data_IF_350684547103
#
_entry.id   IF_350684547103
#
_cell.length_a   1.000
_cell.length_b   1.000
_cell.length_c   1.000
_cell.angle_alpha   90.00
_cell.angle_beta   90.00
_cell.angle_gamma   90.00
#
_symmetry.space_group_name_H-M   'P 1'
#
loop_
_entity.id
_entity.type
_entity.pdbx_description
1 polymer ?
#
# COMPACT_ATOMS: atom_id res chain seq x y z
N UNK A 1 -71.41 -6.63 2.24
CA UNK A 1 -70.00 -6.43 3.22
C UNK A 1 -69.19 -6.96 1.29
N UNK A 2 -69.66 -8.10 1.00
CA UNK A 2 -69.00 -8.32 0.13
C UNK A 2 -68.03 -7.71 -1.24
N UNK A 3 -68.04 -6.50 -1.06
CA UNK A 3 -67.71 -5.41 -2.61
C UNK A 3 -66.87 -4.53 -2.11
N UNK A 4 -66.67 -4.19 -1.19
CA UNK A 4 -66.11 -3.44 -0.18
C UNK A 4 -64.47 -4.28 0.04
N UNK A 5 -65.01 -5.54 0.03
CA UNK A 5 -62.90 -6.39 0.26
C UNK A 5 -62.30 -6.55 -0.88
N UNK A 6 -63.14 -6.78 -2.32
CA UNK A 6 -62.51 -6.69 -3.32
C UNK A 6 -61.85 -5.57 -3.85
N UNK A 7 -62.30 -4.62 -3.63
CA UNK A 7 -61.44 -3.42 -4.07
C UNK A 7 -60.46 -2.88 -2.91
N UNK A 8 -60.21 -3.25 -1.74
CA UNK A 8 -58.94 -3.30 -1.22
C UNK A 8 -58.04 -3.96 -1.67
N UNK A 9 -58.75 -5.14 -1.22
CA UNK A 9 -56.76 -6.03 -2.14
C UNK A 9 -56.47 -5.95 -4.01
N UNK A 10 -56.81 -5.02 -4.32
CA UNK A 10 -56.86 -4.86 -5.65
C UNK A 10 -56.32 -3.98 -5.36
N UNK A 11 -56.38 -2.54 -4.90
CA UNK A 11 -55.39 -1.30 -4.69
C UNK A 11 -54.00 -1.56 -3.66
N UNK A 12 -54.28 -2.75 -2.78
CA UNK A 12 -52.65 -3.13 -1.88
C UNK A 12 -52.34 -3.81 -2.95
N UNK A 13 -52.34 -4.69 -4.11
CA UNK A 13 -51.81 -5.41 -4.90
C UNK A 13 -51.47 -4.68 -6.25
N UNK A 14 -51.46 -3.43 -6.32
CA UNK A 14 -51.52 -2.59 -7.84
C UNK A 14 -50.39 -1.56 -7.12
N UNK A 15 -50.10 -1.36 -5.49
CA UNK A 15 -49.58 -0.59 -4.79
C UNK A 15 -48.48 -1.45 -4.57
N UNK A 16 -48.00 -2.36 -4.47
CA UNK A 16 -47.06 -3.48 -4.11
C UNK A 16 -46.52 -3.55 -5.38
N UNK A 17 -46.92 -3.76 -6.44
CA UNK A 17 -46.54 -4.16 -7.72
C UNK A 17 -45.42 -2.53 -8.50
N UNK A 18 -46.09 -1.54 -8.23
CA UNK A 18 -45.72 -0.08 -8.19
C UNK A 18 -44.34 0.04 -7.76
N UNK A 19 -44.03 -0.45 -6.53
CA UNK A 19 -43.15 -0.38 -5.31
C UNK A 19 -42.20 -1.13 -6.04
N UNK A 20 -42.55 -2.48 -6.34
CA UNK A 20 -41.71 -3.24 -6.38
C UNK A 20 -40.68 -3.34 -7.74
N UNK A 21 -41.75 -2.79 -8.75
CA UNK A 21 -41.18 -2.17 -10.00
C UNK A 21 -39.84 -0.99 -9.92
N UNK A 22 -40.30 -0.16 -9.64
CA UNK A 22 -39.77 1.18 -8.52
C UNK A 22 -38.48 0.81 -8.58
N UNK A 23 -38.22 -0.38 -7.10
CA UNK A 23 -36.99 -0.67 -6.93
C UNK A 23 -36.42 -1.62 -7.47
N UNK A 24 -36.90 -2.73 -8.76
CA UNK A 24 -36.49 -3.02 -9.85
C UNK A 24 -35.95 -2.29 -10.75
N UNK A 25 -36.16 -0.93 -10.94
CA UNK A 25 -36.13 -0.19 -11.83
C UNK A 25 -34.91 0.88 -11.49
N UNK A 26 -34.61 1.10 -10.37
CA UNK A 26 -33.38 1.53 -9.68
C UNK A 26 -32.59 0.68 -9.18
N UNK A 27 -32.49 -0.56 -9.96
CA UNK A 27 -31.20 -1.87 -9.89
C UNK A 27 -30.70 -1.73 -11.48
N UNK A 28 -31.21 -1.82 -12.41
CA UNK A 28 -30.89 -1.72 -13.98
C UNK A 28 -30.47 -0.70 -14.33
N UNK A 29 -30.04 0.66 -13.83
CA UNK A 29 -29.46 1.79 -14.38
C UNK A 29 -27.80 2.23 -13.68
N UNK A 30 -27.45 1.47 -13.49
CA UNK A 30 -25.92 1.19 -12.90
C UNK A 30 -25.36 0.91 -14.16
N UNK A 31 -24.05 1.71 -14.84
CA UNK A 31 -23.39 0.92 -15.34
C UNK A 31 -22.11 0.23 -14.89
N UNK A 32 -22.03 -1.40 -15.33
CA UNK A 32 -21.41 -2.32 -14.81
C UNK A 32 -20.25 -1.76 -14.26
N UNK A 33 -19.53 -2.38 -13.25
CA UNK A 33 -18.21 -1.57 -12.73
C UNK A 33 -17.33 -1.99 -13.34
N UNK A 34 -16.14 -1.26 -14.11
CA UNK A 34 -14.78 -1.43 -15.21
C UNK A 34 -13.58 -1.03 -14.52
N UNK A 35 -14.11 -0.34 -13.32
CA UNK A 35 -12.58 -0.11 -12.57
C UNK A 35 -12.58 0.04 -11.08
N UNK A 36 -11.66 -0.65 -10.66
CA UNK A 36 -11.21 -0.81 -9.27
C UNK A 36 -9.96 -0.07 -8.93
N UNK A 37 -9.84 1.47 -8.47
CA UNK A 37 -9.06 2.14 -7.84
C UNK A 37 -9.05 2.05 -6.05
N UNK A 38 -7.88 1.17 -6.02
CA UNK A 38 -7.93 0.28 -4.39
C UNK A 38 -6.91 1.37 -3.71
N UNK A 39 -7.19 2.25 -2.96
CA UNK A 39 -5.88 2.76 -1.98
C UNK A 39 -5.95 2.31 -0.87
N UNK A 40 -4.31 2.34 -0.68
CA UNK A 40 -4.06 1.32 0.57
C UNK A 40 -3.38 2.21 1.20
N UNK A 41 -3.72 3.00 2.72
CA UNK A 41 -3.08 4.11 3.96
C UNK A 41 -1.90 3.09 4.47
N UNK A 42 -0.90 3.09 4.61
CA UNK A 42 -0.07 2.69 5.36
C UNK A 42 -0.22 3.88 6.86
N UNK A 43 -0.95 2.39 7.93
CA UNK A 43 -0.37 3.21 9.32
C UNK A 43 -2.26 3.76 9.58
N UNK A 44 -2.99 4.04 8.67
CA UNK A 44 -4.46 4.82 9.01
C UNK A 44 -5.62 3.84 9.70
N UNK A 45 -5.93 4.19 10.67
CA UNK A 45 -7.28 3.84 11.84
C UNK A 45 -8.53 4.30 10.87
N UNK A 46 -9.30 3.51 11.44
CA UNK A 46 -11.15 3.64 11.32
C UNK A 46 -10.91 5.54 11.97
N UNK A 47 -10.80 5.15 13.12
CA UNK A 47 -10.89 6.55 14.15
C UNK A 47 -10.08 7.60 13.21
N UNK A 48 -9.07 7.37 12.82
CA UNK A 48 -8.69 8.53 11.96
C UNK A 48 -9.34 9.25 10.70
N UNK A 49 -10.08 8.40 9.90
CA UNK A 49 -11.35 8.84 8.73
C UNK A 49 -11.81 9.41 9.56
N UNK A 50 -12.76 8.87 10.39
CA UNK A 50 -13.96 9.47 11.55
C UNK A 50 -13.49 10.83 12.28
N UNK A 51 -12.78 11.07 12.40
CA UNK A 51 -12.25 12.40 13.13
C UNK A 51 -12.03 13.33 12.19
N UNK A 52 -11.04 12.80 11.32
CA UNK A 52 -11.00 13.79 9.65
C UNK A 52 -12.19 14.47 9.29
N UNK A 53 -12.97 13.22 8.60
CA UNK A 53 -14.06 13.83 8.43
C UNK A 53 -15.44 14.58 8.56
N UNK A 54 -15.08 14.56 9.89
CA UNK A 54 -15.80 15.42 11.34
C UNK A 54 -15.23 16.69 11.24
N UNK A 55 -14.07 16.64 11.34
CA UNK A 55 -13.51 18.47 11.19
C UNK A 55 -13.65 18.72 9.91
N UNK A 56 -13.37 18.23 8.97
CA UNK A 56 -13.40 18.63 7.45
C UNK A 56 -14.65 17.82 6.22
N UNK A 57 -15.89 18.34 6.82
CA UNK A 57 -17.02 18.01 6.26
C UNK A 57 -17.17 18.41 4.67
N UNK A 58 -16.63 19.18 4.29
CA UNK A 58 -16.52 19.64 2.51
C UNK A 58 -15.07 18.59 1.88
N UNK A 59 -13.95 18.19 3.01
CA UNK A 59 -13.30 17.52 1.81
C UNK A 59 -13.59 15.79 1.27
N UNK A 60 -12.73 15.61 0.56
CA UNK A 60 -12.67 14.60 -0.62
C UNK A 60 -13.07 13.16 0.22
N UNK A 61 -12.18 13.25 1.40
CA UNK A 61 -13.16 11.66 2.21
C UNK A 61 -14.02 11.64 2.61
N UNK A 62 -14.63 12.84 3.18
CA UNK A 62 -15.89 13.03 3.60
C UNK A 62 -16.92 12.96 2.20
N UNK A 63 -16.77 13.40 1.44
CA UNK A 63 -17.31 13.31 0.03
C UNK A 63 -17.58 11.41 -0.04
N UNK A 64 -16.36 10.67 -0.14
CA UNK A 64 -16.58 9.35 -0.06
C UNK A 64 -17.29 8.65 0.91
N UNK A 65 -16.86 9.05 1.68
CA UNK A 65 -17.91 8.42 3.35
C UNK A 65 -19.97 8.57 3.31
N UNK A 66 -19.90 9.86 2.72
CA UNK A 66 -21.45 9.86 2.21
C UNK A 66 -21.49 9.32 0.93
N UNK A 67 -21.23 8.92 0.30
CA UNK A 67 -20.97 8.41 -0.91
C UNK A 67 -21.07 6.64 -0.99
N UNK A 68 -20.17 6.22 -0.19
CA UNK A 68 -19.84 4.97 0.02
C UNK A 68 -20.61 3.81 0.82
N UNK A 69 -20.06 3.37 1.14
CA UNK A 69 -20.44 1.95 2.61
C UNK A 69 -18.97 1.89 3.35
N UNK A 70 -18.96 2.12 4.55
CA UNK A 70 -18.03 1.98 5.36
C UNK A 70 -17.73 0.63 6.17
N UNK A 71 -17.04 -0.04 6.04
CA UNK A 71 -16.83 -0.99 6.97
C UNK A 71 -15.90 -1.09 8.63
N UNK A 72 -16.77 -0.53 9.24
CA UNK A 72 -16.50 -0.27 10.70
C UNK A 72 -15.54 -0.82 11.69
N UNK A 73 -16.00 -2.24 11.24
CA UNK A 73 -15.22 -3.96 11.75
C UNK A 73 -14.24 -4.44 10.76
N UNK A 74 -13.92 -3.38 9.55
CA UNK A 74 -12.90 -3.78 8.66
C UNK A 74 -11.36 -3.97 9.85
N UNK A 75 -10.71 -5.51 9.81
CA UNK A 75 -9.81 -6.11 10.37
C UNK A 75 -8.92 -6.05 9.23
N UNK A 76 -7.30 -6.08 9.94
CA UNK A 76 -5.88 -6.36 8.97
C UNK A 76 -5.43 -8.23 9.30
N UNK A 77 -5.25 -8.73 8.65
CA UNK A 77 -4.59 -10.14 8.88
C UNK A 77 -4.01 -9.72 10.11
N UNK A 78 -3.74 -11.14 10.73
CA UNK A 78 -2.79 -11.60 11.85
C UNK A 78 -2.03 -12.45 12.04
N UNK A 79 -0.85 -12.57 12.45
CA UNK A 79 -0.14 -10.83 12.48
C UNK A 79 0.00 -10.10 11.22
N UNK A 80 0.06 -8.71 11.71
CA UNK A 80 -0.01 -8.34 10.33
C UNK A 80 1.38 -7.37 10.74
N UNK A 81 1.90 -6.88 9.44
CA UNK A 81 2.63 -5.90 8.92
C UNK A 81 2.06 -5.50 7.41
N UNK A 82 3.36 -4.85 7.20
CA UNK A 82 3.22 -4.34 5.39
C UNK A 82 3.18 -5.31 4.67
N UNK A 83 3.85 -6.88 4.49
CA UNK A 83 3.78 -7.51 3.60
C UNK A 83 2.16 -8.65 3.71
N UNK A 84 1.90 -9.24 5.16
CA UNK A 84 0.94 -9.89 5.37
C UNK A 84 -0.48 -9.10 5.28
N UNK A 85 -0.30 -7.65 5.43
CA UNK A 85 -1.74 -6.90 5.34
C UNK A 85 -1.80 -6.38 3.79
N UNK A 86 -0.96 -6.03 3.46
CA UNK A 86 -0.88 -6.03 1.74
C UNK A 86 -1.56 -7.17 1.19
N UNK A 87 -0.84 -8.26 1.36
CA UNK A 87 -1.46 -9.90 0.78
C UNK A 87 -2.86 -9.96 1.13
N UNK A 88 -3.01 -9.31 2.66
CA UNK A 88 -4.52 -9.69 2.77
C UNK A 88 -5.58 -9.11 2.17
N UNK A 89 -5.37 -7.74 1.61
CA UNK A 89 -6.37 -7.07 1.19
C UNK A 89 -6.62 -7.08 -0.12
N UNK A 90 -5.10 -8.28 -1.29
CA UNK A 90 -5.29 -8.51 -2.35
C UNK A 90 -5.99 -9.91 -2.85
N UNK A 91 -5.72 -11.04 -1.57
CA UNK A 91 -6.17 -12.11 -1.25
C UNK A 91 -7.26 -12.39 -0.85
N UNK A 92 -7.44 -11.22 0.12
CA UNK A 92 -8.78 -12.38 1.13
C UNK A 92 -8.06 -13.11 2.57
N UNK A 93 -7.16 -13.53 2.39
CA UNK A 93 -6.10 -14.51 3.38
C UNK A 93 -5.86 -13.83 4.38
N UNK A 94 -5.80 -14.56 5.50
CA UNK A 94 -4.92 -14.34 6.06
C UNK A 94 -3.76 -15.47 6.47
N UNK A 95 -2.32 -15.10 7.26
CA UNK A 95 -0.93 -15.82 7.12
C UNK A 95 -1.29 -17.01 7.03
N UNK A 96 -1.84 -18.11 7.78
CA UNK A 96 -1.82 -19.28 7.16
C UNK A 96 -2.40 -19.58 5.91
N UNK A 97 -3.04 -18.90 5.02
CA UNK A 97 -3.67 -19.34 4.10
C UNK A 97 -2.30 -18.74 2.94
N UNK A 98 -2.34 -17.61 3.13
CA UNK A 98 -1.69 -16.78 2.62
C UNK A 98 0.00 -17.62 2.25
N UNK A 99 0.58 -17.56 3.16
CA UNK A 99 2.26 -18.54 3.58
C UNK A 99 3.15 -17.57 3.55
N UNK A 100 2.09 -16.21 4.11
CA UNK A 100 2.80 -14.72 4.47
C UNK A 100 2.78 -14.10 5.48
N UNK A 101 3.72 -14.48 6.79
CA UNK A 101 3.36 -14.63 8.37
C UNK A 101 3.75 -12.84 9.15
N UNK A 102 5.19 -12.53 8.16
CA UNK A 102 5.67 -11.23 8.27
C UNK A 102 6.04 -10.34 6.99
N UNK A 103 6.51 -9.40 7.54
CA UNK A 103 8.25 -8.84 6.84
C UNK A 103 9.07 -10.08 6.78
N UNK A 104 9.49 -10.47 7.72
CA UNK A 104 11.25 -11.32 8.43
C UNK A 104 9.85 -12.25 8.51
N UNK A 105 10.34 -13.60 8.37
CA UNK A 105 10.08 -15.22 8.37
C UNK A 105 11.26 -16.16 8.25
N UNK A 106 11.28 -17.09 9.48
CA UNK A 106 12.11 -17.80 9.14
C UNK A 106 11.12 -19.30 8.33
N UNK A 107 11.90 -19.61 7.54
CA UNK A 107 11.52 -20.44 6.29
C UNK A 107 12.32 -21.93 6.32
N UNK A 108 11.48 -22.88 6.66
CA UNK A 108 12.34 -24.03 6.92
C UNK A 108 12.54 -25.17 6.02
N UNK A 109 11.99 -24.59 4.74
CA UNK A 109 11.96 -25.56 3.54
C UNK A 109 12.80 -24.98 2.52
N UNK A 110 13.82 -24.10 2.66
CA UNK A 110 14.43 -23.49 1.83
C UNK A 110 15.85 -22.95 2.07
N UNK A 111 17.01 -22.99 1.59
CA UNK A 111 18.39 -22.83 1.49
C UNK A 111 18.87 -21.16 2.03
N UNK A 112 19.82 -20.76 2.24
CA UNK A 112 20.48 -19.47 2.27
C UNK A 112 21.01 -19.07 1.54
N UNK A 113 20.66 -17.37 0.91
CA UNK A 113 20.77 -16.90 -0.04
C UNK A 113 22.12 -17.33 -0.26
N UNK A 114 22.41 -17.14 -2.05
CA UNK A 114 24.30 -17.41 -2.98
C UNK A 114 24.69 -18.99 -1.93
N UNK A 115 23.11 -19.99 -1.82
CA UNK A 115 23.89 -21.47 -1.82
C UNK A 115 24.06 -21.85 -3.64
N UNK A 116 25.15 -22.40 -3.41
CA UNK A 116 25.25 -22.86 -5.27
C UNK A 116 25.28 -24.32 -5.07
N UNK A 117 25.41 -24.77 -3.94
CA UNK A 117 25.02 -26.97 -4.24
C UNK A 117 24.38 -27.10 -2.95
N UNK A 118 23.39 -27.49 -3.56
CA UNK A 118 22.25 -28.00 -2.45
C UNK A 118 22.63 -29.51 -1.59
N UNK A 119 22.85 -30.14 -2.81
CA UNK A 119 23.40 -31.06 -1.49
C UNK A 119 23.48 -31.79 -0.35
N UNK A 120 23.13 -32.01 0.55
CA UNK A 120 23.47 -32.62 1.83
C UNK A 120 23.27 -30.99 2.79
N UNK A 121 22.58 -29.82 1.92
CA UNK A 121 23.01 -28.90 2.70
C UNK A 121 21.43 -28.83 3.70
N UNK A 122 21.41 -28.59 5.08
CA UNK A 122 19.88 -28.59 5.27
C UNK A 122 19.11 -27.27 5.47
N UNK A 123 17.90 -27.38 4.70
CA UNK A 123 17.39 -26.23 4.74
C UNK A 123 16.97 -25.57 6.11
N UNK A 124 16.23 -24.27 6.01
CA UNK A 124 16.39 -23.14 7.43
C UNK A 124 17.17 -21.66 6.88
N UNK A 125 16.34 -20.89 6.77
CA UNK A 125 16.93 -19.73 6.50
C UNK A 125 15.75 -18.70 6.75
N UNK A 126 16.68 -17.61 7.10
CA UNK A 126 15.36 -16.42 7.32
C UNK A 126 15.03 -15.61 6.26
N UNK A 127 13.66 -15.38 5.68
CA UNK A 127 13.61 -14.51 4.52
C UNK A 127 12.89 -13.50 4.89
N UNK A 128 13.69 -12.61 4.10
CA UNK A 128 13.60 -10.90 4.47
C UNK A 128 12.72 -10.48 3.13
N UNK A 129 11.75 -10.00 3.24
CA UNK A 129 10.52 -9.82 2.23
C UNK A 129 10.88 -8.45 1.21
N UNK A 130 11.81 -7.55 1.83
CA UNK A 130 11.51 -5.83 1.78
C UNK A 130 12.48 -4.89 1.61
N UNK A 131 13.30 -4.93 2.57
CA UNK A 131 14.52 -3.99 2.47
C UNK A 131 15.77 -3.82 1.72
N UNK A 132 16.14 -5.05 1.30
CA UNK A 132 17.36 -5.60 1.06
C UNK A 132 17.28 -6.64 -0.52
N UNK A 133 16.17 -6.20 -0.77
CA UNK A 133 16.05 -7.38 -2.08
C UNK A 133 16.74 -6.25 -3.85
N UNK A 134 16.62 -5.34 -3.43
CA UNK A 134 17.23 -4.26 -4.20
C UNK A 134 18.36 -4.55 -4.66
N UNK A 135 18.93 -4.49 -6.37
CA UNK A 135 20.16 -4.33 -6.62
C UNK A 135 20.94 -3.23 -6.36
N UNK A 136 20.10 -2.25 -5.69
CA UNK A 136 20.91 -1.09 -4.91
C UNK A 136 19.61 -0.65 -4.07
N UNK A 137 19.65 -0.97 -3.33
CA UNK A 137 19.49 -0.39 -1.90
C UNK A 137 19.03 1.02 -1.98
N UNK A 138 19.82 1.51 -2.31
CA UNK A 138 20.31 2.80 -1.69
C UNK A 138 20.18 4.05 -2.88
N UNK A 139 19.55 3.62 -3.88
CA UNK A 139 18.67 4.20 -4.83
C UNK A 139 17.48 4.23 -5.58
N UNK A 140 17.03 5.58 -5.16
CA UNK A 140 15.40 5.34 -5.59
C UNK A 140 15.10 4.55 -6.67
N UNK A 141 15.17 4.37 -7.68
CA UNK A 141 15.12 3.14 -8.92
C UNK A 141 15.13 2.40 -8.92
N UNK A 142 15.86 1.63 -7.28
CA UNK A 142 16.33 0.23 -7.36
C UNK A 142 17.61 -0.33 -7.39
N UNK A 143 18.34 1.00 -8.36
CA UNK A 143 19.66 0.47 -8.90
C UNK A 143 19.48 0.34 -10.67
N UNK A 144 18.73 0.94 -11.25
CA UNK A 144 18.24 1.33 -12.51
C UNK A 144 19.25 1.70 -13.31
N UNK A 145 19.16 3.03 -12.92
CA UNK A 145 20.66 3.90 -12.88
C UNK A 145 19.88 4.81 -14.32
N UNK A 146 18.29 5.35 -13.65
CA UNK A 146 17.67 6.39 -14.04
C UNK A 146 18.56 7.95 -14.16
N UNK A 147 18.59 8.41 -15.22
CA UNK A 147 18.71 9.77 -14.96
C UNK A 147 17.99 10.71 -14.69
N UNK A 148 18.59 12.02 -14.23
CA UNK A 148 17.34 12.81 -14.00
C UNK A 148 16.28 12.85 -12.42
N UNK A 149 17.05 11.76 -11.69
CA UNK A 149 16.11 11.86 -10.16
C UNK A 149 16.26 13.08 -9.20
N UNK A 150 15.02 13.37 -8.69
CA UNK A 150 14.16 12.53 -8.69
C UNK A 150 12.68 12.53 -10.05
N UNK A 151 13.19 13.68 -11.20
CA UNK A 151 12.30 14.03 -11.99
C UNK A 151 12.00 12.69 -13.19
N UNK A 152 12.91 11.75 -13.16
CA UNK A 152 12.91 10.19 -14.00
C UNK A 152 12.18 9.33 -13.41
N UNK A 153 11.81 9.16 -12.22
CA UNK A 153 11.54 8.07 -11.23
C UNK A 153 10.72 7.28 -11.84
N UNK A 154 9.49 8.22 -12.47
CA UNK A 154 8.17 7.67 -13.55
C UNK A 154 9.15 6.79 -14.66
N UNK A 155 10.21 6.29 -15.08
CA UNK A 155 10.70 6.25 -16.37
C UNK A 155 11.99 4.51 -15.79
N UNK A 156 10.94 4.03 -14.49
CA UNK A 156 11.48 2.74 -14.01
C UNK A 156 10.37 1.71 -14.66
N UNK A 157 11.09 0.51 -14.81
CA UNK A 157 10.21 -0.53 -15.28
C UNK A 157 9.31 -0.54 -14.39
N UNK A 158 7.89 -0.93 -14.91
CA UNK A 158 6.57 -2.12 -14.43
C UNK A 158 6.74 -2.99 -13.96
N UNK A 159 8.16 -4.11 -14.31
CA UNK A 159 8.67 -5.15 -13.36
C UNK A 159 9.79 -5.39 -12.78
N UNK A 160 9.30 -4.91 -11.70
CA UNK A 160 10.22 -4.72 -10.56
C UNK A 160 11.15 -5.80 -10.34
N UNK A 161 10.68 -7.32 -11.31
CA UNK A 161 11.27 -8.46 -10.32
C UNK A 161 13.01 -8.56 -10.95
N UNK A 162 13.01 -7.73 -12.41
CA UNK A 162 14.16 -7.91 -12.72
C UNK A 162 15.11 -6.59 -12.36
N UNK A 163 14.55 -5.88 -11.07
CA UNK A 163 15.83 -5.06 -10.12
C UNK A 163 15.96 -5.80 -8.92
N UNK A 164 15.53 -7.04 -8.74
CA UNK A 164 15.86 -7.67 -8.11
C UNK A 164 17.08 -8.58 -7.77
N UNK A 165 18.00 -8.51 -6.23
CA UNK A 165 19.17 -9.15 -6.39
C UNK A 165 18.88 -10.60 -6.14
N UNK A 166 19.47 -11.39 -7.34
CA UNK A 166 18.82 -13.02 -6.98
C UNK A 166 20.41 -13.59 -5.74
N UNK A 167 21.10 -12.65 -5.66
CA UNK A 167 22.06 -13.22 -4.76
C UNK A 167 21.64 -12.84 -2.93
N UNK A 168 20.29 -12.21 -3.37
CA UNK A 168 19.72 -12.22 -1.43
C UNK A 168 18.84 -13.14 -1.77
N UNK A 169 18.26 -13.65 -2.65
CA UNK A 169 17.56 -14.57 -2.53
C UNK A 169 17.07 -16.20 -1.83
N UNK A 170 16.56 -16.82 -0.86
CA UNK A 170 16.46 -17.92 -0.49
C UNK A 170 16.44 -18.93 -2.25
N UNK A 171 17.49 -20.11 -1.39
CA UNK A 171 17.26 -21.25 -2.85
C UNK A 171 16.57 -22.52 -2.48
N UNK A 172 15.80 -22.59 -3.61
CA UNK A 172 14.79 -24.13 -2.87
C UNK A 172 16.13 -25.09 -3.39
N UNK A 173 16.19 -25.89 -2.23
CA UNK A 173 16.94 -27.21 -2.21
C UNK A 173 16.93 -27.99 -3.53
N UNK A 174 15.26 -28.25 -4.27
CA UNK A 174 15.19 -29.15 -4.90
C UNK A 174 15.74 -28.86 -6.98
N UNK A 175 15.66 -27.28 -6.38
CA UNK A 175 15.95 -26.89 -7.97
C UNK A 175 17.05 -26.33 -8.55
N UNK A 176 18.17 -25.71 -6.48
CA UNK A 176 19.16 -25.10 -6.58
C UNK A 176 18.74 -23.67 -7.52
N UNK A 177 17.86 -23.41 -7.47
CA UNK A 177 17.45 -21.49 -8.19
C UNK A 177 16.97 -20.93 -6.87
N UNK A 178 17.33 -19.32 -6.95
CA UNK A 178 16.79 -18.60 -6.29
C UNK A 178 15.25 -18.76 -6.12
N UNK A 179 14.62 -18.30 -5.20
CA UNK A 179 12.72 -18.28 -5.21
C UNK A 179 12.70 -16.76 -5.03
N UNK A 180 11.89 -16.42 -5.91
CA UNK A 180 11.29 -14.91 -5.72
C UNK A 180 9.86 -14.32 -4.96
N UNK A 181 9.98 -13.63 -4.47
CA UNK A 181 8.59 -13.38 -3.30
C UNK A 181 7.56 -13.65 -4.19
N UNK A 182 6.68 -13.69 -5.04
CA UNK A 182 5.78 -14.01 -5.43
C UNK A 182 5.38 -15.72 -5.56
N UNK A 183 6.53 -16.30 -5.52
CA UNK A 183 7.12 -18.06 -4.68
C UNK A 183 6.33 -18.79 -3.82
N UNK A 184 6.21 -17.56 -2.63
CA UNK A 184 6.02 -17.78 -1.48
C UNK A 184 4.66 -18.21 -1.08
N UNK A 185 3.76 -17.05 -2.02
CA UNK A 185 2.54 -16.70 -2.04
C UNK A 185 1.75 -18.34 -1.78
N UNK A 186 1.04 -18.59 -1.60
CA UNK A 186 0.06 -20.05 -1.86
C UNK A 186 -1.31 -19.79 -2.25
N UNK A 187 -1.38 -18.96 -2.40
CA UNK A 187 -3.03 -18.50 -2.94
C UNK A 187 -2.88 -17.42 -3.52
N UNK A 188 -3.58 -17.36 -5.49
CA UNK A 188 -3.53 -16.42 -6.04
C UNK A 188 -4.55 -15.05 -5.55
N UNK A 189 -4.05 -13.96 -6.00
CA UNK A 189 -4.12 -12.43 -6.07
C UNK A 189 -5.37 -11.82 -7.00
N UNK A 190 -6.54 -10.96 -6.48
CA UNK A 190 -7.46 -10.53 -7.23
C UNK A 190 -6.81 -10.20 -8.40
N UNK A 191 -5.21 -9.73 -8.88
CA UNK A 191 -4.38 -8.93 -9.61
C UNK A 191 -4.69 -10.10 -10.68
N UNK A 192 -4.00 -11.33 -10.46
CA UNK A 192 -3.92 -13.00 -10.82
C UNK A 192 -5.41 -13.27 -11.93
N UNK A 193 -6.40 -12.79 -11.01
CA UNK A 193 -7.25 -12.84 -11.34
C UNK A 193 -8.51 -12.18 -12.69
N UNK A 194 -7.82 -10.97 -12.37
CA UNK A 194 -7.92 -10.11 -13.13
C UNK A 194 -7.41 -10.41 -14.81
N UNK A 195 -5.98 -10.58 -14.74
CA UNK A 195 -5.76 -11.05 -15.37
C UNK A 195 -5.73 -12.51 -17.00
N UNK A 196 -6.11 -13.36 -15.79
CA UNK A 196 -6.55 -14.31 -16.40
C UNK A 196 -7.83 -14.18 -17.11
N UNK A 197 -8.14 -13.25 -16.52
CA UNK A 197 -10.01 -12.77 -17.14
C UNK A 197 -9.51 -11.52 -18.40
N UNK A 198 -8.24 -11.59 -18.89
CA UNK A 198 -7.68 -10.73 -19.94
C UNK A 198 -7.83 -9.22 -19.82
N UNK A 199 -8.14 -8.55 -18.28
CA UNK A 199 -8.24 -7.27 -17.92
C UNK A 199 -6.54 -6.53 -17.56
N UNK A 200 -6.77 -5.30 -17.64
CA UNK A 200 -5.53 -4.63 -17.38
C UNK A 200 -5.49 -4.40 -16.07
N UNK A 201 -4.23 -4.76 -15.04
CA UNK A 201 -3.52 -4.65 -14.25
C UNK A 201 -2.63 -3.85 -14.10
N UNK A 202 -2.32 -2.76 -13.23
CA UNK A 202 -1.46 -1.93 -12.08
C UNK A 202 -1.52 -1.43 -10.94
N UNK A 203 -0.27 -1.49 -10.14
CA UNK A 203 0.05 -0.78 -8.71
C UNK A 203 1.37 -0.37 -8.24
N UNK A 204 0.94 0.48 -7.60
CA UNK A 204 2.17 1.04 -7.19
C UNK A 204 2.35 1.03 -5.46
N UNK A 205 4.14 0.96 -4.86
CA UNK A 205 4.25 0.31 -3.72
C UNK A 205 5.48 0.77 -3.22
N UNK A 206 6.35 0.45 -2.33
CA UNK A 206 7.25 1.02 -1.80
C UNK A 206 8.91 0.05 -1.97
N UNK A 207 8.58 -1.03 -2.33
CA UNK A 207 10.02 -1.70 -2.56
C UNK A 207 9.48 -2.85 -3.40
N UNK A 208 10.75 -3.49 -4.62
CA UNK A 208 10.84 -3.98 -5.56
C UNK A 208 10.30 -5.69 -4.94
N UNK A 209 10.19 -5.81 -3.60
CA UNK A 209 10.01 -7.19 -3.02
C UNK A 209 8.32 -7.12 -3.31
N UNK A 210 7.49 -6.17 -3.56
CA UNK A 210 5.95 -6.07 -3.48
C UNK A 210 5.85 -6.90 -4.77
N UNK A 211 6.59 -7.36 -5.64
CA UNK A 211 6.67 -8.46 -6.75
C UNK A 211 5.90 -9.54 -6.50
N UNK A 212 5.88 -9.67 -5.03
CA UNK A 212 4.74 -11.19 -4.11
C UNK A 212 3.85 -10.67 -4.74
N UNK A 213 2.27 -9.72 -4.99
CA UNK A 213 1.60 -9.04 -5.13
C UNK A 213 1.07 -9.76 -6.74
N UNK A 214 2.18 -10.09 -7.59
CA UNK A 214 1.81 -11.07 -8.59
C UNK A 214 1.34 -12.20 -8.52
N UNK A 215 1.27 -12.54 -7.82
CA UNK A 215 0.67 -14.08 -7.04
C UNK A 215 1.48 -14.93 -7.85
N UNK A 216 1.38 -16.23 -7.51
CA UNK A 216 2.04 -17.43 -7.60
C UNK A 216 2.60 -17.58 -9.06
N UNK A 217 1.69 -17.09 -9.72
CA UNK A 217 2.40 -16.83 -11.54
C UNK A 217 3.59 -15.98 -11.69
N UNK A 218 3.63 -15.29 -10.94
CA UNK A 218 4.19 -13.99 -11.15
C UNK A 218 3.87 -12.97 -12.24
N UNK A 219 2.42 -12.90 -12.50
CA UNK A 219 2.28 -11.99 -13.76
C UNK A 219 1.25 -11.62 -13.23
N UNK A 220 0.86 -11.24 -12.15
CA UNK A 220 -1.09 -10.44 -11.74
C UNK A 220 -0.48 -9.23 -11.82
N UNK A 221 0.21 -8.68 -11.91
CA UNK A 221 0.38 -6.90 -12.01
C UNK A 221 1.16 -6.59 -13.55
N UNK A 222 0.72 -6.32 -14.44
CA UNK A 222 1.04 -5.71 -15.68
C UNK A 222 1.86 -5.02 -15.60
N UNK A 223 1.98 -3.88 -14.50
CA UNK A 223 2.44 -2.32 -14.20
C UNK A 223 2.53 -2.37 -13.26
N UNK A 224 3.89 -2.52 -12.30
CA UNK A 224 4.09 -2.73 -10.95
C UNK A 224 5.29 -1.66 -10.71
N UNK A 225 4.71 -0.24 -10.54
CA UNK A 225 5.88 0.80 -9.92
C UNK A 225 6.43 0.74 -8.85
N UNK A 226 7.64 0.25 -8.48
CA UNK A 226 8.13 0.04 -7.13
C UNK A 226 9.36 1.02 -6.65
N UNK A 227 9.48 2.35 -6.53
CA UNK A 227 10.71 3.12 -6.08
C UNK A 227 11.07 2.58 -4.92
N UNK A 228 12.39 2.70 -4.22
CA UNK A 228 12.59 2.25 -3.39
C UNK A 228 12.82 3.17 -1.97
N UNK A 229 11.96 3.41 -1.01
CA UNK A 229 11.22 4.15 0.28
C UNK A 229 12.34 4.38 0.75
N UNK A 230 13.42 3.30 1.39
CA UNK A 230 14.57 3.28 2.18
C UNK A 230 15.86 3.67 1.59
N UNK A 231 15.53 4.10 0.25
CA UNK A 231 16.39 4.92 -0.56
C UNK A 231 17.28 6.30 0.17
N UNK A 232 18.33 6.87 -0.50
CA UNK A 232 18.49 7.91 0.13
C UNK A 232 18.02 9.18 -0.46
N UNK A 233 17.91 10.02 0.32
CA UNK A 233 16.97 11.20 -0.11
C UNK A 233 17.43 12.10 0.69
N UNK A 234 16.70 13.41 -0.03
CA UNK A 234 16.18 13.40 -1.59
C UNK A 234 16.94 13.58 -2.46
N UNK A 235 18.30 13.38 -2.70
CA UNK A 235 19.11 12.60 -3.45
C UNK A 235 20.25 11.94 -3.28
N UNK A 236 20.99 11.04 -3.97
CA UNK A 236 21.91 10.06 -3.95
C UNK A 236 23.09 10.83 -2.48
N UNK A 237 23.85 9.84 -1.78
CA UNK A 237 24.50 10.31 -1.33
C UNK A 237 23.94 11.33 0.43
N UNK A 238 23.10 11.04 0.33
CA UNK A 238 22.32 11.85 1.51
C UNK A 238 22.43 10.77 2.41
N UNK A 239 22.25 11.04 3.77
CA UNK A 239 22.64 10.37 5.27
C UNK A 239 21.15 9.77 6.04
N UNK A 240 19.85 10.59 5.05
CA UNK A 240 18.27 9.99 5.49
C UNK A 240 17.93 9.09 4.12
N UNK A 241 16.86 8.54 4.89
CA UNK A 241 16.09 8.29 3.55
C UNK A 241 14.53 9.03 3.55
N UNK A 242 13.53 8.49 2.71
CA UNK A 242 12.58 9.47 2.47
C UNK A 242 11.53 8.97 3.98
N UNK A 243 11.33 7.94 4.82
CA UNK A 243 10.86 7.86 6.06
C UNK A 243 11.45 8.94 7.37
N UNK A 244 12.45 9.61 6.98
CA UNK A 244 13.35 10.34 8.20
C UNK A 244 12.55 11.52 8.19
N UNK A 245 12.04 12.28 7.48
CA UNK A 245 11.28 13.43 7.28
C UNK A 245 10.00 13.22 6.21
N UNK A 246 8.68 13.82 7.15
CA UNK A 246 7.46 13.52 6.46
C UNK A 246 7.14 14.42 5.08
N UNK A 247 8.05 15.43 4.94
CA UNK A 247 7.30 16.07 4.04
C UNK A 247 8.82 15.44 2.80
N UNK A 248 9.47 14.74 3.32
CA UNK A 248 9.93 13.58 1.87
C UNK A 248 9.18 12.56 1.76
N UNK A 249 8.72 12.04 2.47
CA UNK A 249 7.70 10.84 2.77
C UNK A 249 6.22 11.31 1.74
N UNK A 250 5.93 12.68 1.84
CA UNK A 250 4.75 13.45 1.22
C UNK A 250 5.37 13.46 -0.29
N UNK A 251 6.79 13.64 -0.68
CA UNK A 251 6.96 13.95 -2.05
C UNK A 251 7.20 12.71 -2.42
N UNK A 252 7.61 12.11 -1.77
CA UNK A 252 7.95 9.98 -2.21
C UNK A 252 6.24 9.70 -2.52
N UNK A 253 5.48 9.81 -2.28
CA UNK A 253 3.83 9.27 -2.55
C UNK A 253 3.73 10.21 -3.40
N UNK A 254 4.08 11.31 -4.03
CA UNK A 254 3.95 11.95 -5.03
C UNK A 254 3.91 11.44 -6.27
N UNK A 255 5.22 10.95 -6.28
CA UNK A 255 5.73 9.86 -7.25
C UNK A 255 4.47 8.79 -7.79
N UNK A 256 4.01 7.89 -6.75
CA UNK A 256 2.90 6.88 -6.95
C UNK A 256 1.73 7.71 -7.37
N UNK A 257 1.17 8.89 -6.57
CA UNK A 257 0.37 9.82 -6.93
C UNK A 257 -0.10 9.84 -8.50
N UNK A 258 1.32 10.49 -9.04
CA UNK A 258 2.11 10.60 -10.59
C UNK A 258 0.99 9.24 -11.36
N UNK A 259 1.89 8.53 -11.08
CA UNK A 259 1.46 7.30 -11.57
C UNK A 259 0.38 6.85 -11.69
N UNK A 260 -0.36 6.17 -11.08
CA UNK A 260 -1.96 6.30 -10.45
C UNK A 260 -2.77 8.00 -11.30
N UNK A 261 -2.55 8.70 -11.62
CA UNK A 261 -3.03 9.68 -12.06
C UNK A 261 -2.58 9.53 -13.84
N UNK A 262 -1.71 9.02 -14.20
CA UNK A 262 -1.36 8.66 -15.60
C UNK A 262 -1.95 7.41 -15.76
N UNK A 263 -2.38 6.21 -15.03
CA UNK A 263 -3.34 5.42 -15.52
C UNK A 263 -4.78 5.90 -15.24
N UNK A 264 -5.27 6.55 -14.77
CA UNK A 264 -6.74 6.85 -14.67
C UNK A 264 -6.66 7.91 -16.25
N UNK A 265 -5.54 8.67 -16.73
CA UNK A 265 -5.83 8.85 -17.69
C UNK A 265 -5.65 7.80 -19.18
N UNK A 266 -5.53 6.69 -18.52
CA UNK A 266 -5.14 5.45 -19.93
C UNK A 266 -3.69 5.69 -20.05
N UNK A 267 -2.99 5.33 -19.32
CA UNK A 267 -0.99 5.68 -20.02
C UNK A 267 -0.70 4.83 -19.07
N UNK A 268 0.56 3.92 -19.09
CA UNK A 268 1.45 3.31 -18.31
C UNK A 268 1.43 4.34 -17.13
N UNK A 269 2.15 3.87 -15.98
CA UNK A 269 2.55 4.47 -14.62
C UNK A 269 3.61 5.54 -14.81
N UNK A 270 4.34 5.42 -16.30
CA UNK A 270 5.41 6.61 -16.66
C UNK A 270 4.90 7.65 -17.55
N UNK A 271 3.36 7.40 -17.72
CA UNK A 271 2.48 8.60 -18.67
C UNK A 271 3.57 8.25 -20.47
N UNK A 272 4.24 7.30 -20.91
CA UNK A 272 4.76 7.26 -22.08
C UNK A 272 3.85 6.40 -23.19
N UNK A 273 3.27 5.32 -22.34
CA UNK A 273 2.24 5.03 -23.53
C UNK A 273 0.62 4.41 -23.12
N UNK A 274 0.26 4.78 -24.52
CA UNK A 274 -1.04 5.08 -23.80
C UNK A 274 -1.51 2.93 -24.06
N UNK A 275 -2.15 2.67 -22.95
CA UNK A 275 -2.80 1.44 -22.61
C UNK A 275 -4.04 1.46 -22.23
N UNK A 276 -4.52 2.27 -22.08
CA UNK A 276 -6.36 2.24 -21.38
C UNK A 276 -6.00 2.58 -19.60
N UNK A 277 -6.94 2.63 -19.38
CA UNK A 277 -7.57 2.74 -17.84
C UNK A 277 -7.29 0.64 -16.91
N UNK A 278 -6.49 1.26 -16.15
CA UNK A 278 -6.96 -0.82 -15.62
C UNK A 278 -7.91 -1.13 -14.97
N UNK A 279 -8.67 -2.22 -14.93
CA UNK A 279 -9.53 -2.90 -14.42
C UNK A 279 -9.14 -2.69 -12.63
N UNK A 280 -8.33 -3.08 -12.53
CA UNK A 280 -7.56 -3.05 -11.03
C UNK A 280 -6.62 -2.15 -10.72
N UNK A 281 -6.28 -1.07 -10.13
CA UNK A 281 -5.55 -0.17 -10.35
C UNK A 281 -4.92 0.57 -8.75
N UNK A 282 -3.88 0.95 -8.32
CA UNK A 282 -3.86 2.35 -7.14
C UNK A 282 -2.16 1.94 -6.39
N UNK A 283 -2.44 2.56 -5.38
CA UNK A 283 -1.30 2.43 -4.91
C UNK A 283 -1.23 2.51 -3.05
N UNK A 284 -0.32 2.34 -2.41
CA UNK A 284 0.35 2.63 -1.16
C UNK A 284 0.56 3.97 -0.90
N UNK A 285 -0.02 4.15 0.32
CA UNK A 285 0.49 5.55 0.48
C UNK A 285 1.45 5.25 2.46
N UNK A 286 2.51 6.81 2.28
CA UNK A 286 3.35 5.87 3.33
C UNK A 286 3.14 7.12 3.95
N UNK A 287 2.69 8.24 3.87
CA UNK A 287 2.62 9.44 4.78
C UNK A 287 2.17 9.15 5.70
N UNK A 288 1.25 9.00 6.40
CA UNK A 288 0.67 8.47 7.35
C UNK A 288 1.11 7.70 8.31
N UNK A 289 1.57 6.43 8.04
CA UNK A 289 2.43 5.97 8.61
C UNK A 289 3.41 6.77 9.38
N UNK A 290 4.39 7.54 8.66
CA UNK A 290 5.80 8.10 8.82
C UNK A 290 4.95 8.95 10.13
N UNK A 291 4.19 10.07 10.00
CA UNK A 291 3.55 11.02 10.61
C UNK A 291 3.17 10.33 12.12
N UNK A 292 3.19 9.07 11.97
CA UNK A 292 2.15 8.39 12.97
C UNK A 292 3.69 8.09 13.91
N UNK A 293 5.15 7.68 13.35
CA UNK A 293 6.15 6.59 13.95
C UNK A 293 6.53 7.87 14.19
N UNK A 294 7.39 9.30 13.63
CA UNK A 294 8.14 10.39 13.84
C UNK A 294 7.69 10.97 14.95
N UNK A 295 8.76 11.13 16.05
CA UNK A 295 8.05 11.79 17.22
C UNK A 295 7.80 13.58 17.02
N UNK A 296 8.86 13.87 15.94
CA UNK A 296 8.51 15.41 15.11
C UNK A 296 8.63 15.27 13.68
N UNK A 297 8.38 15.93 13.03
CA UNK A 297 9.08 16.51 11.88
C UNK A 297 8.43 17.98 11.19
N UNK A 298 9.46 18.60 10.43
CA UNK A 298 9.02 19.96 10.02
C UNK A 298 8.67 20.77 11.44
N UNK A 299 8.77 21.02 12.15
CA UNK A 299 8.48 21.22 13.48
C UNK A 299 7.34 21.39 13.81
N UNK A 300 6.59 20.14 13.33
CA UNK A 300 5.03 19.45 13.78
C UNK A 300 5.40 18.42 14.71
N UNK A 301 4.52 17.70 15.86
CA UNK A 301 4.53 17.13 16.70
C UNK A 301 3.87 16.06 16.03
N UNK A 302 4.43 14.51 16.02
CA UNK A 302 3.67 13.10 15.25
C UNK A 302 2.71 12.58 16.31
N UNK A 303 2.47 11.95 15.66
CA UNK A 303 1.47 10.63 16.57
C UNK A 303 0.44 11.35 17.00
N UNK A 304 -0.26 10.84 18.13
CA UNK A 304 -2.17 11.28 18.49
C UNK A 304 -1.42 12.07 19.58
N UNK A 305 -2.35 12.95 19.92
CA UNK A 305 -2.26 13.92 21.40
C UNK A 305 -2.01 12.84 22.42
N UNK A 306 -2.35 13.52 23.67
CA UNK A 306 -2.12 12.78 24.90
C UNK A 306 -3.58 11.94 25.44
N UNK A 307 -4.93 12.12 24.61
CA UNK A 307 -5.33 11.12 25.07
C UNK A 307 -5.51 9.69 24.10
N UNK A 308 -4.49 9.44 23.22
CA UNK A 308 -3.67 8.29 22.49
C UNK A 308 -4.93 8.12 21.06
N UNK A 309 -6.16 9.06 20.33
CA UNK A 309 -6.93 8.78 20.04
C UNK A 309 -6.72 10.27 19.22
N UNK A 310 -6.99 11.27 19.30
CA UNK A 310 -7.07 12.57 18.72
C UNK A 310 -5.32 12.63 17.67
N UNK A 311 -5.66 12.98 16.23
CA UNK A 311 -4.57 12.84 15.71
C UNK A 311 -3.90 14.53 15.85
N UNK A 312 -2.33 14.01 16.20
CA UNK A 312 -1.64 15.21 16.27
C UNK A 312 -1.43 16.40 15.10
N UNK A 313 -0.63 17.45 15.18
CA UNK A 313 -0.67 18.09 14.38
C UNK A 313 0.19 17.87 12.83
N UNK A 314 1.41 16.80 13.09
CA UNK A 314 1.57 15.98 11.88
C UNK A 314 1.18 15.04 11.28
N UNK A 315 0.43 14.30 11.89
CA UNK A 315 -0.81 13.09 11.34
C UNK A 315 -2.03 14.13 10.78
N UNK A 316 -2.18 14.94 11.20
CA UNK A 316 -3.45 15.87 11.10
C UNK A 316 -2.84 16.38 9.23
N UNK A 317 -1.86 16.63 9.35
CA UNK A 317 -1.08 17.41 7.96
C UNK A 317 -1.25 16.14 6.89
N UNK A 318 -0.90 14.86 7.34
CA UNK A 318 -0.69 13.83 6.81
C UNK A 318 -2.22 12.95 5.87
N UNK A 319 -3.24 13.45 7.49
CA UNK A 319 -4.75 13.02 6.55
C UNK A 319 -5.00 13.98 5.33
N UNK A 320 -4.85 15.24 5.71
CA UNK A 320 -4.73 16.23 4.67
C UNK A 320 -4.50 16.70 2.99
N UNK A 321 -3.12 15.55 3.57
CA UNK A 321 -2.28 15.46 2.19
C UNK A 321 -3.25 14.34 1.61
N UNK A 322 -4.03 13.41 2.14
CA UNK A 322 -3.86 11.94 1.33
C UNK A 322 -5.57 12.20 0.74
N UNK A 323 -5.83 13.25 1.86
CA UNK A 323 -7.45 13.83 1.65
C UNK A 323 -7.38 14.75 0.10
N UNK A 324 -6.36 15.47 0.05
CA UNK A 324 -5.83 16.25 -1.88
C UNK A 324 -5.74 15.27 -2.42
N UNK A 325 -5.08 14.32 -2.31
CA UNK A 325 -4.85 13.34 -3.47
C UNK A 325 -5.94 12.56 -3.91
N UNK A 326 -6.39 12.40 -3.24
CA UNK A 326 -8.01 11.41 -2.79
C UNK A 326 -9.28 12.35 -3.90
N UNK A 327 -8.89 13.45 -3.87
CA UNK A 327 -9.96 14.70 -4.01
C UNK A 327 -9.32 14.60 -6.11
N UNK A 328 -7.40 14.61 -5.87
CA UNK A 328 -7.25 14.55 -7.24
C UNK A 328 -7.75 13.44 -8.32
N UNK A 329 -7.67 12.75 -7.74
CA UNK A 329 -7.86 10.97 -8.26
C UNK A 329 -9.46 10.73 -8.82
N UNK A 330 -10.59 11.79 -7.57
CA UNK A 330 -11.80 11.73 -8.17
C UNK A 330 -12.27 12.52 -8.96
N UNK A 331 -11.95 13.47 -8.97
CA UNK A 331 -11.58 14.67 -10.62
C UNK A 331 -11.06 13.79 -11.62
N UNK A 332 -9.71 13.06 -11.67
CA UNK A 332 -9.10 12.75 -12.60
C UNK A 332 -10.29 11.60 -13.28
N UNK A 333 -10.66 11.05 -12.41
CA UNK A 333 -12.13 9.87 -12.92
C UNK A 333 -13.24 10.94 -14.05
N UNK A 334 -13.61 11.71 -13.36
CA UNK A 334 -14.67 12.29 -13.43
C UNK A 334 -14.19 13.01 -15.06
N UNK A 335 -13.16 13.78 -14.79
CA UNK A 335 -12.58 14.23 -16.50
C UNK A 335 -12.37 13.12 -17.39
N UNK A 336 -11.73 11.98 -17.30
CA UNK A 336 -11.97 10.80 -17.95
C UNK A 336 -13.33 10.02 -18.27
N UNK A 337 -14.54 11.00 -17.48
CA UNK A 337 -16.00 10.06 -17.62
C UNK A 337 -16.15 8.46 -16.95
N UNK A 338 -15.02 8.31 -16.14
CA UNK A 338 -14.98 7.03 -15.33
C UNK A 338 -15.95 6.86 -14.34
N UNK A 339 -16.81 8.14 -13.78
CA UNK A 339 -17.23 7.82 -12.46
C UNK A 339 -18.06 7.30 -12.49
N UNK A 340 -19.25 6.72 -13.33
CA UNK A 340 -19.94 5.71 -13.38
C UNK A 340 -19.88 4.11 -13.15
N UNK A 341 -18.52 4.26 -13.82
CA UNK A 341 -17.97 2.91 -14.06
C UNK A 341 -16.20 2.31 -12.97
N UNK A 342 -15.69 3.06 -11.79
CA UNK A 342 -15.52 3.33 -10.71
C UNK A 342 -15.51 3.09 -9.67
N UNK A 343 -15.28 2.03 -8.88
CA UNK A 343 -14.86 1.45 -7.39
C UNK A 343 -13.95 2.51 -7.16
N UNK A 344 -13.75 3.21 -5.79
CA UNK A 344 -12.92 3.63 -4.96
C UNK A 344 -12.86 2.87 -3.54
N UNK A 345 -12.19 2.14 -3.42
CA UNK A 345 -11.67 1.57 -2.11
C UNK A 345 -11.00 2.26 -1.38
N UNK A 346 -10.88 2.71 -0.15
CA UNK A 346 -9.96 3.74 0.57
C UNK A 346 -10.12 2.67 1.80
N UNK A 347 -8.61 2.02 2.01
CA UNK A 347 -8.29 0.69 3.37
C UNK A 347 -7.04 1.49 3.63
N UNK A 348 -6.70 0.14 4.75
CA UNK A 348 -5.39 0.07 5.21
C UNK A 348 -4.86 -0.91 5.06
N UNK A 349 -3.61 -1.37 5.06
CA UNK A 349 -2.94 -2.76 4.99
C UNK A 349 -2.51 -3.11 6.25
N UNK A 350 -2.48 -1.86 6.94
CA UNK A 350 -2.35 -2.48 8.79
C UNK A 350 -2.48 -0.82 9.27
N UNK A 351 -3.29 -0.84 11.07
CA UNK A 351 -2.90 0.24 11.35
C UNK A 351 -1.61 -0.01 12.44
N UNK A 352 -1.49 1.38 12.97
CA UNK A 352 0.30 1.49 13.82
C UNK A 352 -0.85 1.25 15.03
N UNK A 353 -0.28 0.52 16.53
CA UNK A 353 -0.90 0.77 17.52
C UNK A 353 -0.57 2.09 17.75
N UNK A 354 -1.73 2.96 18.78
CA UNK A 354 -1.83 4.13 19.11
C UNK A 354 -0.78 4.21 20.42
N UNK A 355 0.20 5.09 20.91
CA UNK A 355 0.93 4.50 21.82
C UNK A 355 1.05 5.89 22.49
N UNK A 356 1.08 6.24 23.78
CA UNK A 356 1.00 7.02 25.00
C UNK A 356 2.80 7.18 24.88
N UNK A 357 3.32 8.51 24.15
CA UNK A 357 4.80 8.50 24.47
C UNK A 357 5.50 8.64 26.02
N UNK A 358 4.59 9.07 26.81
CA UNK A 358 5.06 9.46 28.16
C UNK A 358 5.02 8.15 28.70
N UNK A 359 4.35 7.42 28.33
CA UNK A 359 4.00 5.65 28.88
C UNK A 359 5.61 4.50 28.08
N UNK A 360 5.48 4.82 26.93
CA UNK A 360 6.24 4.34 26.35
C UNK A 360 7.69 3.58 26.40
N UNK A 361 8.24 2.18 27.51
CA UNK A 361 9.59 2.29 27.47
C UNK A 361 10.18 1.47 25.74
N UNK A 362 10.83 1.68 25.16
CA UNK A 362 11.63 1.17 23.91
C UNK A 362 12.83 0.65 24.73
N UNK A 363 12.73 -0.55 24.40
CA UNK A 363 13.39 -2.11 24.97
C UNK A 363 14.67 -2.19 23.75
N UNK A 364 15.84 -1.08 23.86
CA UNK A 364 16.99 -1.61 22.32
C UNK A 364 16.90 -2.84 22.17
N UNK A 365 17.25 -3.50 20.96
CA UNK A 365 17.54 -4.88 20.51
C UNK A 365 18.82 -5.27 21.19
N UNK A 366 19.92 -4.53 21.63
CA UNK A 366 21.20 -4.66 21.53
C UNK A 366 21.20 -5.43 22.86
N UNK A 367 19.95 -5.32 23.80
CA UNK A 367 20.18 -5.48 25.70
C UNK A 367 18.94 -7.06 25.41
N UNK A 368 18.32 -7.45 24.21
CA UNK A 368 17.61 -8.70 24.04
C UNK A 368 18.76 -10.07 23.36
N UNK A 369 20.02 -9.72 22.65
CA UNK A 369 20.96 -10.47 22.33
C UNK A 369 21.98 -11.05 22.81
N UNK A 370 22.13 -10.08 24.61
CA UNK A 370 22.92 -10.68 25.59
C UNK A 370 22.76 -11.46 25.89
N UNK A 371 22.10 -12.96 25.24
CA UNK A 371 21.91 -14.18 26.11
C UNK A 371 22.91 -15.20 25.09
N UNK A 372 23.39 -15.17 24.04
CA UNK A 372 23.82 -15.79 23.26
C UNK A 372 24.69 -14.97 22.45
N UNK A 373 25.97 -14.75 22.60
CA UNK A 373 27.36 -14.81 21.57
C UNK A 373 28.39 -13.43 22.23
N UNK A 374 29.80 -13.76 22.25
CA UNK A 374 30.91 -13.20 22.41
C UNK A 374 31.38 -12.29 21.16
N UNK A 375 31.54 -10.88 21.62
CA UNK A 375 32.69 -10.28 20.80
C UNK A 375 32.17 -9.79 19.53
N UNK A 376 32.00 -8.93 18.50
CA UNK A 376 32.60 -8.24 17.69
C UNK A 376 32.24 -7.24 17.80
N UNK A 377 32.61 -6.02 18.28
CA UNK A 377 32.03 -4.17 18.50
C UNK A 377 32.32 -3.52 17.58
N UNK A 378 31.72 -2.78 16.38
CA UNK A 378 31.82 -1.41 15.49
C UNK A 378 30.74 -0.38 16.66
N UNK A 379 31.53 0.38 16.96
CA UNK A 379 30.61 1.67 17.49
C UNK A 379 30.00 2.69 16.79
N UNK A 380 28.86 3.08 16.54
CA UNK A 380 28.17 3.47 15.49
C UNK A 380 28.26 5.25 16.28
N UNK A 381 28.69 6.45 16.03
CA UNK A 381 28.69 7.74 16.35
C UNK A 381 27.69 8.96 16.32
N UNK A 382 27.16 9.24 16.98
CA UNK A 382 26.29 10.10 17.30
C UNK A 382 26.44 11.49 15.92
N UNK A 383 25.93 11.53 15.12
CA UNK A 383 26.18 13.13 14.15
C UNK A 383 25.14 13.96 14.51
N UNK A 384 25.56 15.33 15.02
CA UNK A 384 24.78 16.47 15.31
C UNK A 384 24.42 17.07 14.01
N UNK A 385 23.48 17.59 14.21
CA UNK A 385 22.16 18.49 12.99
C UNK A 385 22.53 19.94 12.87
N UNK A 386 22.65 20.02 11.50
CA UNK A 386 22.43 21.13 11.12
C UNK A 386 21.30 21.84 9.93
N UNK A 387 20.86 22.99 10.51
CA UNK A 387 19.38 22.98 9.50
C UNK A 387 20.24 23.57 8.03
N UNK A 388 19.39 23.00 7.17
CA UNK A 388 19.62 23.66 6.04
C UNK A 388 17.84 23.86 5.70
N UNK A 389 17.49 24.72 4.88
CA UNK A 389 16.00 24.97 4.49
C UNK A 389 15.58 24.30 2.94
N UNK A 390 15.06 23.76 2.83
CA UNK A 390 13.99 22.78 1.82
C UNK A 390 13.37 23.31 1.56
N UNK A 391 13.58 23.60 -0.08
CA UNK A 391 12.59 24.42 -0.96
C UNK A 391 11.27 23.56 -1.35
N UNK A 392 10.56 23.49 -1.05
CA UNK A 392 9.11 23.07 -1.26
C UNK A 392 8.74 22.57 -2.94
N UNK A 393 8.73 21.56 -3.25
CA UNK A 393 8.16 21.36 -4.34
C UNK A 393 7.14 21.04 -4.62
N UNK A 394 6.12 21.77 -5.35
CA UNK A 394 4.25 21.13 -4.89
C UNK A 394 4.13 20.23 -6.25
N UNK A 395 3.55 19.32 -5.51
CA UNK A 395 2.62 17.87 -6.13
C UNK A 395 1.08 18.69 -6.38
#
# INVERSE_FOLDING_TARGET
MKRFLAVGIVAVSALALVVASAVAARSQDRSPTKHVLLLSVDGLHQSDVVWFVNHNPKSALAALVRRGVEFANAQSPFPSDSFPGMVGQVTGGNPSSTGIYYDDSWNTELLPAGTTSCDCVKPGVEVTYFEQLDKNPLALDAGQGLPDLPGGILKMTGAPKSLIDETQLPVDPKTCKPVFPHQYLKVNTIFEVARNAGLRTAWSDKHTAYEVLNGPSGTGIQDLFTPEINSEAPTPGSPIDWTNDNALTMQYDCYKVQAVLNEINGYDHSGASKVGTPAIFGMNFQTVSTAEKLPASNGLTGGYLSDGVTPGPLLSRALVYVDTQVGKFSQAIRDQHLDDSTVIILSAKHAQSPQNPLALTRIPTARSSTRSTPRGSRRVTRATWSRSRSTTTRC
#
